data_IF_519370171229
#
_entry.id   IF_519370171229
#
_cell.length_a   1.000
_cell.length_b   1.000
_cell.length_c   1.000
_cell.angle_alpha   90.00
_cell.angle_beta   90.00
_cell.angle_gamma   90.00
#
_symmetry.space_group_name_H-M   'P 1'
#
loop_
_entity.id
_entity.type
_entity.pdbx_description
1 polymer ?
#
# COMPACT_ATOMS: atom_id res chain seq x y z
N UNK A 1 9.84 3.71 54.24
CA UNK A 1 9.19 3.55 52.67
C UNK A 1 9.63 4.00 51.64
N UNK A 2 11.00 2.89 50.70
CA UNK A 2 11.54 3.31 49.32
C UNK A 2 10.39 3.59 48.62
N UNK A 3 10.04 4.69 47.96
CA UNK A 3 8.90 4.49 46.53
C UNK A 3 9.78 4.01 45.86
N UNK A 4 8.91 3.05 45.21
CA UNK A 4 9.45 1.99 43.80
C UNK A 4 8.98 3.43 42.65
N UNK A 5 10.26 4.23 42.46
CA UNK A 5 10.09 4.84 41.40
C UNK A 5 10.16 3.63 40.18
N UNK A 6 9.17 3.34 39.81
CA UNK A 6 8.74 2.54 38.48
C UNK A 6 9.65 3.14 37.06
N UNK A 7 10.43 3.77 37.16
CA UNK A 7 10.51 4.06 36.09
C UNK A 7 10.70 2.78 34.54
N UNK A 8 9.48 3.45 33.90
CA UNK A 8 9.37 2.81 32.57
C UNK A 8 10.44 2.88 31.64
N UNK A 9 11.64 2.19 31.63
CA UNK A 9 12.75 2.83 30.83
C UNK A 9 12.00 2.11 29.56
N UNK A 10 10.91 2.81 28.79
CA UNK A 10 10.72 2.50 27.46
C UNK A 10 12.38 2.48 26.69
N UNK A 11 12.76 1.67 26.22
CA UNK A 11 13.72 1.39 25.55
C UNK A 11 13.15 2.13 24.30
N UNK A 12 13.65 3.09 23.73
CA UNK A 12 13.47 3.96 22.41
C UNK A 12 14.06 2.53 20.92
N UNK A 13 13.15 2.27 20.62
CA UNK A 13 12.82 1.49 19.92
C UNK A 13 14.01 1.81 18.78
N UNK A 14 15.14 1.31 18.58
CA UNK A 14 16.52 1.44 17.92
C UNK A 14 15.49 1.75 16.31
N UNK A 15 16.36 1.99 15.54
CA UNK A 15 15.28 2.50 13.94
C UNK A 15 15.76 0.75 13.52
N UNK A 16 14.46 0.88 13.57
CA UNK A 16 13.80 -0.48 13.17
C UNK A 16 13.27 -0.81 11.91
N UNK A 17 14.22 -0.86 10.77
CA UNK A 17 14.04 -0.97 9.50
C UNK A 17 12.45 -2.09 9.73
N UNK A 18 11.39 -1.71 8.61
CA UNK A 18 10.13 -2.10 8.40
C UNK A 18 10.30 -3.21 8.09
N UNK A 19 9.69 -4.44 8.38
CA UNK A 19 9.55 -5.40 7.68
C UNK A 19 9.32 -5.23 6.20
N UNK A 20 9.81 -6.17 5.35
CA UNK A 20 9.95 -6.73 4.28
C UNK A 20 10.86 -8.01 3.84
N UNK A 21 10.35 -8.29 2.66
CA UNK A 21 11.54 -9.14 1.94
C UNK A 21 11.84 -8.67 0.43
N UNK A 22 12.87 -8.12 -0.03
CA UNK A 22 14.09 -7.91 -0.83
C UNK A 22 13.59 -9.28 -2.06
N UNK A 23 13.61 -10.39 -1.45
CA UNK A 23 13.68 -11.70 -2.33
C UNK A 23 12.02 -11.94 -2.80
N UNK A 24 11.26 -11.91 -2.12
CA UNK A 24 9.60 -11.97 -2.37
C UNK A 24 9.05 -10.85 -3.16
N UNK A 25 9.68 -9.77 -3.19
CA UNK A 25 8.97 -8.47 -4.09
C UNK A 25 9.72 -8.67 -4.86
N UNK A 26 11.16 -9.30 -5.22
CA UNK A 26 12.04 -8.90 -6.29
C UNK A 26 11.07 -10.26 -7.37
N UNK A 27 11.06 -11.22 -6.58
CA UNK A 27 10.41 -12.54 -7.16
C UNK A 27 9.14 -12.72 -7.72
N UNK A 28 7.48 -11.68 -6.80
CA UNK A 28 6.85 -11.57 -7.53
C UNK A 28 6.66 -10.44 -9.24
N UNK A 29 7.96 -9.58 -8.90
CA UNK A 29 7.79 -8.93 -9.89
C UNK A 29 8.58 -9.45 -11.22
N UNK A 30 9.30 -10.21 -10.71
CA UNK A 30 10.52 -10.84 -11.88
C UNK A 30 9.34 -12.21 -12.91
N UNK A 31 8.10 -12.89 -11.79
CA UNK A 31 7.57 -14.29 -12.06
C UNK A 31 5.98 -13.27 -13.21
N UNK A 32 6.24 -11.85 -13.12
CA UNK A 32 5.04 -11.00 -13.80
C UNK A 32 6.05 -10.98 -15.09
N UNK A 33 7.28 -10.57 -15.19
CA UNK A 33 7.72 -10.37 -16.26
C UNK A 33 8.31 -11.64 -17.08
N UNK A 34 8.11 -12.51 -16.60
CA UNK A 34 8.40 -13.95 -17.61
C UNK A 34 7.34 -14.59 -17.84
N UNK A 35 6.04 -14.26 -16.81
CA UNK A 35 4.84 -14.91 -17.65
C UNK A 35 3.83 -13.75 -17.31
N UNK A 36 3.23 -13.01 -17.94
CA UNK A 36 2.43 -11.91 -17.58
C UNK A 36 1.06 -12.09 -17.33
N UNK A 37 0.73 -13.48 -17.70
CA UNK A 37 -0.56 -14.02 -17.44
C UNK A 37 -0.76 -14.14 -16.06
N UNK A 38 0.14 -14.46 -15.18
CA UNK A 38 0.14 -14.83 -13.79
C UNK A 38 -0.52 -13.35 -12.91
N UNK A 39 -0.17 -12.29 -14.02
CA UNK A 39 -0.27 -10.75 -12.91
C UNK A 39 -1.94 -10.74 -12.35
N UNK A 40 -2.79 -11.37 -13.44
CA UNK A 40 -4.58 -11.99 -12.83
C UNK A 40 -4.15 -12.33 -11.25
N UNK A 41 -3.93 -13.45 -10.91
CA UNK A 41 -3.38 -13.84 -9.84
C UNK A 41 -2.77 -12.75 -8.88
N UNK A 42 -2.02 -12.27 -9.46
CA UNK A 42 -0.80 -11.29 -8.32
C UNK A 42 -1.56 -10.22 -8.09
N UNK A 43 -2.65 -9.63 -8.57
CA UNK A 43 -3.40 -8.47 -8.41
C UNK A 43 -4.45 -8.77 -7.50
N UNK A 44 -4.62 -10.50 -7.84
CA UNK A 44 -6.19 -10.37 -7.03
C UNK A 44 -5.31 -10.85 -5.65
N UNK A 45 -4.31 -11.00 -5.11
CA UNK A 45 -3.55 -11.21 -4.06
C UNK A 45 -3.03 -9.73 -3.30
N UNK A 46 -2.57 -9.12 -4.21
CA UNK A 46 -2.06 -8.35 -3.79
C UNK A 46 -2.58 -6.66 -4.61
N UNK A 47 -3.55 -6.38 -4.37
CA UNK A 47 -4.92 -5.49 -5.38
C UNK A 47 -3.70 -4.26 -5.63
N UNK A 48 -3.00 -3.36 -4.87
CA UNK A 48 -2.44 -2.09 -4.26
C UNK A 48 -0.55 -2.43 -4.35
N UNK A 49 -0.16 -1.03 -5.14
CA UNK A 49 1.16 -1.05 -4.80
C UNK A 49 2.11 -1.26 -3.59
N UNK A 50 1.02 -0.84 -2.56
CA UNK A 50 2.06 -0.49 -1.07
C UNK A 50 1.96 -1.86 -0.75
N UNK A 51 1.42 -3.12 -1.06
CA UNK A 51 2.09 -3.98 -0.65
C UNK A 51 3.40 -4.10 -0.64
N UNK A 52 4.49 -3.46 -1.59
CA UNK A 52 5.44 -3.60 -1.97
C UNK A 52 6.57 -2.18 -0.85
N UNK A 53 7.51 -2.44 -0.18
CA UNK A 53 7.90 -1.63 0.52
C UNK A 53 8.86 -0.74 -0.23
N UNK A 54 10.14 -1.83 -0.90
CA UNK A 54 10.59 -1.11 -2.21
C UNK A 54 10.04 0.08 -2.48
N UNK A 55 11.23 1.32 -2.76
CA UNK A 55 10.25 2.25 -3.91
C UNK A 55 9.79 1.86 -4.97
N UNK A 56 11.28 1.06 -5.60
CA UNK A 56 11.65 1.17 -7.21
C UNK A 56 10.51 -0.22 -7.33
N UNK A 57 10.06 -0.80 -6.24
CA UNK A 57 9.15 -2.26 -6.42
C UNK A 57 7.94 -1.63 -6.37
N UNK A 58 7.78 -0.98 -5.64
CA UNK A 58 6.04 -0.07 -5.70
C UNK A 58 5.67 0.16 -6.88
N UNK A 59 7.00 1.32 -7.52
CA UNK A 59 6.79 1.88 -8.57
C UNK A 59 6.46 0.76 -9.80
N UNK A 60 7.09 0.29 -10.27
CA UNK A 60 7.51 -1.27 -10.65
C UNK A 60 6.27 -1.86 -11.08
N UNK A 61 5.61 -2.27 -9.86
CA UNK A 61 4.32 -2.84 -9.69
C UNK A 61 3.21 -1.84 -9.87
N UNK A 62 3.46 -0.83 -9.69
CA UNK A 62 1.67 0.53 -10.01
C UNK A 62 1.98 0.41 -11.07
N UNK A 63 2.99 0.93 -12.38
CA UNK A 63 3.03 0.74 -13.71
C UNK A 63 2.47 -0.51 -14.08
N UNK A 64 2.51 -2.04 -13.93
CA UNK A 64 2.09 -3.17 -13.91
C UNK A 64 0.74 -3.21 -13.49
N UNK A 65 -0.03 -2.96 -12.55
CA UNK A 65 -1.51 -2.74 -12.66
C UNK A 65 -2.37 -1.58 -13.32
N UNK A 66 -1.39 -0.62 -13.44
CA UNK A 66 -1.93 0.71 -14.62
C UNK A 66 -2.59 -0.14 -15.79
N UNK A 67 -1.02 -0.87 -16.59
CA UNK A 67 -1.53 -1.44 -17.57
C UNK A 67 -2.15 -2.70 -17.54
N UNK A 68 -1.92 -3.25 -16.80
CA UNK A 68 -3.15 -4.42 -16.69
C UNK A 68 -4.83 -4.19 -16.78
N UNK A 69 -4.70 -2.76 -15.72
CA UNK A 69 -5.88 -2.31 -15.91
C UNK A 69 -6.72 -1.40 -17.35
N UNK A 70 -4.99 -1.41 -17.63
CA UNK A 70 -5.92 -0.48 -19.12
C UNK A 70 -6.02 -1.42 -20.77
N UNK A 71 -5.91 -2.98 -20.13
CA UNK A 71 -5.49 -3.69 -20.83
C UNK A 71 -4.49 -4.06 -21.99
N UNK A 72 -3.15 -3.16 -21.40
CA UNK A 72 -1.39 -3.35 -22.17
C UNK A 72 -1.21 -4.36 -21.77
N UNK A 73 -0.20 -4.48 -22.99
CA UNK A 73 0.61 -5.96 -22.99
C UNK A 73 1.67 -5.83 -21.33
N UNK A 74 1.82 -6.22 -20.57
CA UNK A 74 2.96 -6.14 -19.89
C UNK A 74 3.63 -6.95 -20.10
N UNK A 75 5.19 -6.42 -20.84
CA UNK A 75 6.26 -7.07 -20.72
C UNK A 75 7.54 -5.88 -20.86
N UNK A 76 8.90 -6.49 -20.68
CA UNK A 76 9.54 -5.68 -20.13
C UNK A 76 9.78 -4.10 -21.18
N UNK A 77 10.10 -4.27 -22.35
CA UNK A 77 9.93 -3.13 -24.00
C UNK A 77 8.54 -1.73 -23.13
N UNK A 78 7.16 -2.48 -23.32
CA UNK A 78 5.87 -1.81 -22.66
C UNK A 78 6.36 -1.41 -21.63
N UNK A 79 6.24 -2.27 -20.47
CA UNK A 79 7.01 -1.72 -18.93
C UNK A 79 8.11 -0.23 -18.79
N UNK A 80 8.68 -0.57 -19.64
CA UNK A 80 10.06 0.42 -19.44
C UNK A 80 9.84 1.51 -20.18
N UNK A 81 8.82 1.50 -21.26
CA UNK A 81 8.26 3.03 -21.94
C UNK A 81 7.39 3.65 -21.03
N UNK A 82 6.66 2.42 -20.18
CA UNK A 82 5.68 3.12 -19.63
C UNK A 82 6.24 3.97 -18.56
N UNK A 83 7.30 3.42 -17.48
CA UNK A 83 8.01 3.94 -16.26
C UNK A 83 8.75 4.83 -16.86
N UNK A 84 9.03 5.46 -18.27
CA UNK A 84 9.28 6.84 -18.63
C UNK A 84 9.16 7.86 -17.91
N UNK A 85 7.81 7.87 -18.01
CA UNK A 85 6.97 9.33 -17.93
C UNK A 85 6.95 9.05 -16.34
N UNK A 86 7.20 8.23 -15.55
CA UNK A 86 7.05 8.34 -13.97
C UNK A 86 8.44 9.30 -13.78
N UNK A 87 8.37 10.60 -13.00
CA UNK A 87 9.32 11.63 -12.70
C UNK A 87 10.38 10.95 -12.06
N UNK A 88 10.03 9.68 -10.94
CA UNK A 88 11.27 8.97 -10.08
C UNK A 88 12.25 8.14 -10.96
N UNK A 89 11.99 7.53 -12.19
CA UNK A 89 12.34 6.37 -12.50
C UNK A 89 13.58 6.95 -13.75
N UNK A 90 14.55 6.30 -13.10
CA UNK A 90 16.28 6.74 -13.81
C UNK A 90 15.75 5.40 -14.73
N UNK A 91 15.89 5.78 -16.14
CA UNK A 91 15.77 4.95 -16.90
C UNK A 91 17.22 3.92 -17.16
N UNK A 92 18.67 4.53 -17.11
CA UNK A 92 19.48 3.54 -16.92
C UNK A 92 19.64 2.84 -15.89
N UNK A 93 19.41 3.13 -15.11
CA UNK A 93 19.16 1.85 -14.18
C UNK A 93 18.19 0.82 -13.82
N UNK A 94 17.03 1.36 -14.19
CA UNK A 94 16.05 0.87 -14.17
C UNK A 94 15.63 -0.50 -14.94
N UNK A 95 16.35 -0.10 -16.57
CA UNK A 95 16.52 -1.29 -17.40
C UNK A 95 17.18 -2.09 -17.12
N UNK A 96 18.45 -2.08 -16.04
CA UNK A 96 19.17 -2.72 -16.31
C UNK A 96 18.74 -3.41 -14.54
N UNK A 97 18.25 -2.87 -13.57
CA UNK A 97 17.35 -3.37 -12.60
C UNK A 97 15.90 -4.81 -13.21
N UNK A 98 15.08 -4.08 -14.18
CA UNK A 98 14.29 -5.20 -14.91
C UNK A 98 14.99 -6.04 -15.40
N UNK A 99 15.83 -6.36 -16.06
CA UNK A 99 16.50 -6.78 -16.73
C UNK A 99 17.41 -8.16 -15.55
N UNK A 100 17.48 -7.57 -14.30
CA UNK A 100 18.03 -8.87 -13.65
C UNK A 100 16.60 -9.32 -12.89
N UNK A 101 15.40 -8.58 -12.53
CA UNK A 101 14.22 -9.23 -12.08
C UNK A 101 13.95 -10.51 -12.70
N UNK A 102 14.07 -10.12 -14.37
CA UNK A 102 13.17 -11.36 -15.04
C UNK A 102 14.40 -12.50 -15.04
N UNK A 103 15.20 -12.26 -15.03
CA UNK A 103 16.50 -13.31 -14.21
C UNK A 103 16.50 -14.30 -13.22
N UNK A 104 15.82 -13.47 -12.70
CA UNK A 104 16.26 -13.59 -10.81
C UNK A 104 15.08 -14.83 -10.64
N UNK A 105 14.05 -15.24 -11.24
CA UNK A 105 13.07 -16.22 -11.09
C UNK A 105 12.96 -17.42 -12.30
N UNK A 106 13.37 -18.74 -11.66
CA UNK A 106 13.17 -19.80 -12.54
C UNK A 106 12.30 -20.64 -13.09
N UNK A 107 10.96 -20.09 -12.04
CA UNK A 107 9.94 -20.37 -12.44
C UNK A 107 9.23 -19.56 -11.71
N UNK A 108 7.65 -19.18 -12.38
CA UNK A 108 6.77 -18.89 -12.16
C UNK A 108 5.47 -19.83 -11.14
N UNK A 109 5.74 -21.15 -11.01
CA UNK A 109 5.23 -21.76 -9.96
C UNK A 109 5.03 -21.59 -8.46
N UNK A 110 5.80 -20.41 -8.42
CA UNK A 110 5.53 -21.04 -6.63
C UNK A 110 5.37 -19.21 -6.57
N UNK A 111 4.72 -18.46 -7.58
CA UNK A 111 4.33 -16.89 -7.53
C UNK A 111 3.83 -16.58 -6.48
N UNK A 112 2.26 -17.60 -6.27
CA UNK A 112 1.42 -17.36 -5.20
C UNK A 112 1.88 -17.55 -3.55
N UNK A 113 2.97 -17.89 -3.66
CA UNK A 113 3.68 -18.00 -2.15
C UNK A 113 4.70 -16.90 -2.31
N UNK A 114 5.14 -16.47 -2.93
CA UNK A 114 6.03 -14.47 -2.95
C UNK A 114 4.96 -13.80 -2.61
N UNK A 115 3.56 -13.70 -3.20
CA UNK A 115 2.91 -13.03 -3.17
C UNK A 115 2.06 -13.19 -1.59
N UNK A 116 2.37 -14.48 -0.79
CA UNK A 116 1.47 -14.89 0.61
C UNK A 116 2.76 -13.67 1.43
N UNK A 117 4.03 -14.18 1.12
CA UNK A 117 5.15 -13.29 2.19
C UNK A 117 5.17 -12.20 1.80
N UNK A 118 4.86 -11.37 1.00
CA UNK A 118 5.08 -10.02 0.52
C UNK A 118 3.41 -9.21 1.66
N UNK A 119 2.59 -9.92 1.36
CA UNK A 119 1.27 -9.73 2.00
C UNK A 119 1.61 -9.95 3.36
N UNK A 120 2.57 -10.76 3.98
CA UNK A 120 2.31 -11.27 5.38
C UNK A 120 3.55 -9.99 6.04
N UNK A 121 4.34 -9.44 5.41
CA UNK A 121 5.21 -7.83 5.53
C UNK A 121 4.60 -6.97 5.34
N UNK A 122 3.81 -6.84 4.34
CA UNK A 122 2.69 -5.64 4.79
C UNK A 122 1.73 -5.62 5.89
N UNK A 123 1.45 -6.80 6.62
CA UNK A 123 -0.10 -6.65 7.27
C UNK A 123 0.96 -6.89 8.82
N UNK A 124 2.29 -7.22 9.24
CA UNK A 124 2.96 -6.67 9.99
C UNK A 124 3.39 -5.07 9.88
N UNK A 125 3.78 -4.51 8.69
CA UNK A 125 4.11 -2.93 8.76
C UNK A 125 2.63 -2.18 9.18
N UNK A 126 1.75 -2.76 8.37
CA UNK A 126 0.30 -2.00 8.94
C UNK A 126 -0.17 -2.18 10.63
N UNK A 127 -0.15 -3.75 11.25
CA UNK A 127 0.41 -4.02 12.93
C UNK A 127 1.14 -2.46 13.30
N UNK A 128 2.28 -2.80 12.91
CA UNK A 128 3.23 -1.35 13.76
C UNK A 128 3.17 -0.53 13.64
N UNK A 129 2.34 0.25 12.43
CA UNK A 129 1.58 1.70 12.63
C UNK A 129 0.25 1.83 12.99
N UNK A 130 -0.28 0.90 13.02
CA UNK A 130 -1.40 0.93 14.43
C UNK A 130 -1.33 0.54 15.97
N UNK A 131 -0.27 0.02 16.04
CA UNK A 131 0.36 -0.56 17.67
C UNK A 131 0.90 1.47 17.65
N UNK A 132 1.72 2.33 16.95
CA UNK A 132 2.09 3.37 17.11
C UNK A 132 1.45 4.55 17.12
N UNK A 133 0.19 4.42 16.45
CA UNK A 133 -0.77 5.08 16.65
C UNK A 133 -2.09 5.21 17.76
N UNK A 134 -2.11 3.63 18.18
CA UNK A 134 -2.80 3.16 19.86
C UNK A 134 -1.73 4.23 20.85
N UNK A 135 -0.55 3.83 20.36
CA UNK A 135 0.49 4.87 21.36
C UNK A 135 0.30 6.24 21.55
N UNK A 136 0.41 6.35 20.99
CA UNK A 136 0.69 8.22 20.54
C UNK A 136 -0.75 8.16 21.44
N UNK A 137 -1.72 8.05 20.62
CA UNK A 137 -3.20 8.50 20.67
C UNK A 137 -3.51 8.36 22.62
N UNK A 138 -2.96 7.18 23.33
CA UNK A 138 -2.89 6.70 24.56
C UNK A 138 -1.80 7.97 25.09
N UNK A 139 -1.12 7.93 24.73
CA UNK A 139 -0.14 9.21 25.12
C UNK A 139 -0.98 10.64 25.89
N UNK A 140 -1.35 11.28 24.50
CA UNK A 140 -2.11 11.82 24.42
C UNK A 140 -2.91 12.78 25.98
N UNK A 141 -3.88 11.53 25.96
CA UNK A 141 -4.62 11.58 27.43
C UNK A 141 -5.80 12.96 26.69
N UNK A 142 -6.29 12.80 25.75
CA UNK A 142 -7.04 13.79 24.87
C UNK A 142 -8.81 13.67 24.95
N UNK A 143 -9.00 12.19 24.74
CA UNK A 143 -10.37 11.53 25.26
C UNK A 143 -11.00 10.77 25.88
N UNK A 144 -12.24 10.09 26.05
CA UNK A 144 -12.69 9.79 26.95
C UNK A 144 -12.20 8.31 26.69
N UNK A 145 -11.62 7.70 27.56
CA UNK A 145 -10.82 5.28 27.16
C UNK A 145 -11.62 4.88 26.42
N UNK A 146 -12.81 5.01 26.15
CA UNK A 146 -13.69 3.95 25.90
C UNK A 146 -14.18 4.48 24.27
N UNK A 147 -13.68 5.21 24.21
CA UNK A 147 -13.54 6.04 22.35
C UNK A 147 -12.10 5.54 22.19
N UNK A 148 -11.29 5.62 22.89
CA UNK A 148 -9.51 5.42 22.06
C UNK A 148 -9.79 4.06 22.50
N UNK A 149 -10.36 2.87 23.10
CA UNK A 149 -10.51 1.35 23.03
C UNK A 149 -10.80 0.96 21.86
N UNK A 150 -12.38 1.48 21.25
CA UNK A 150 -13.45 1.63 19.99
C UNK A 150 -12.49 1.87 18.83
N UNK A 151 -11.58 3.14 18.73
CA UNK A 151 -10.72 3.21 18.02
C UNK A 151 -9.38 1.92 17.76
N UNK A 152 -8.86 1.78 18.57
CA UNK A 152 -7.54 0.79 18.87
C UNK A 152 -8.19 -0.58 17.96
N UNK A 153 -9.64 -1.32 18.18
CA UNK A 153 -10.10 -2.37 18.10
C UNK A 153 -10.09 -2.05 16.35
N UNK A 154 -11.12 -0.85 15.81
CA UNK A 154 -11.64 -0.21 14.50
C UNK A 154 -9.82 -0.65 13.82
N UNK A 155 -8.64 0.02 14.22
CA UNK A 155 -7.78 -0.20 13.80
C UNK A 155 -7.23 -1.86 13.19
N UNK A 156 -6.98 -2.57 14.06
CA UNK A 156 -6.55 -3.82 13.91
C UNK A 156 -7.85 -4.36 12.90
N UNK A 157 -9.03 -4.41 13.16
CA UNK A 157 -9.95 -5.20 12.68
C UNK A 157 -9.80 -4.74 11.00
N UNK A 158 -9.51 -3.60 10.62
CA UNK A 158 -9.11 -3.09 9.33
C UNK A 158 -7.98 -3.36 8.78
N UNK A 159 -7.18 -3.94 9.37
CA UNK A 159 -5.97 -4.68 9.07
C UNK A 159 -5.93 -6.32 8.65
N UNK A 160 -7.16 -6.63 9.15
CA UNK A 160 -7.47 -8.23 8.87
C UNK A 160 -8.17 -8.39 7.83
N UNK A 161 -9.10 -6.85 7.39
CA UNK A 161 -9.99 -6.89 6.12
C UNK A 161 -9.66 -6.68 4.62
N UNK A 162 -7.72 -6.41 5.03
CA UNK A 162 -7.08 -5.80 4.20
C UNK A 162 -7.22 -4.76 3.69
N UNK A 163 -8.06 -3.49 4.58
CA UNK A 163 -8.44 -2.08 4.78
C UNK A 163 -6.84 -1.36 4.93
N UNK A 164 -6.26 -0.62 3.89
CA UNK A 164 -5.69 -0.21 4.02
C UNK A 164 -5.56 0.94 5.73
N UNK A 165 -4.94 1.28 6.45
CA UNK A 165 -4.95 1.73 7.44
C UNK A 165 -4.85 3.49 6.54
N UNK A 166 -6.49 4.26 6.69
CA UNK A 166 -5.92 5.48 5.69
C UNK A 166 -6.01 6.37 7.28
N UNK A 167 -4.63 7.28 7.22
CA UNK A 167 -4.20 7.82 7.81
C UNK A 167 -5.65 8.88 8.27
N UNK A 168 -5.43 9.36 9.03
CA UNK A 168 -6.45 10.15 9.64
C UNK A 168 -6.57 11.36 8.72
N UNK A 169 -7.39 11.61 7.74
CA UNK A 169 -7.65 12.11 7.09
C UNK A 169 -8.18 13.51 7.67
N UNK A 170 -7.21 15.07 7.78
CA UNK A 170 -8.25 16.01 8.52
C UNK A 170 -9.68 15.89 7.98
N UNK A 171 -10.08 15.93 9.28
CA UNK A 171 -11.52 15.80 8.82
C UNK A 171 -12.17 16.98 7.92
N UNK A 172 -10.84 18.22 7.93
CA UNK A 172 -11.65 19.60 6.84
C UNK A 172 -10.94 19.22 5.71
N UNK A 173 -10.25 18.14 5.15
CA UNK A 173 -10.05 17.63 3.78
C UNK A 173 -11.15 16.77 2.84
N UNK A 174 -12.09 16.28 4.23
CA UNK A 174 -13.17 15.05 4.12
C UNK A 174 -14.04 15.81 3.32
N UNK A 175 -14.79 17.13 4.55
CA UNK A 175 -15.52 18.10 4.44
C UNK A 175 -15.25 19.02 3.02
N UNK A 176 -14.43 19.05 2.76
CA UNK A 176 -13.66 20.35 1.78
C UNK A 176 -14.45 19.60 0.53
N UNK A 177 -13.61 18.22 -0.03
CA UNK A 177 -14.32 17.07 -0.97
C UNK A 177 -15.54 16.89 -1.10
N UNK A 178 -16.26 17.49 0.05
CA UNK A 178 -17.91 16.94 0.42
C UNK A 178 -18.73 17.93 -0.17
N UNK A 179 -18.06 19.47 0.07
CA UNK A 179 -18.66 20.73 -0.17
C UNK A 179 -18.21 20.86 -1.51
N UNK A 180 -17.14 20.94 -1.91
CA UNK A 180 -17.34 20.93 -3.45
C UNK A 180 -18.14 20.06 -4.24
N UNK A 181 -18.66 18.67 -3.87
CA UNK A 181 -19.22 17.59 -4.51
C UNK A 181 -20.48 17.77 -4.12
N UNK A 182 -21.15 18.55 -3.14
CA UNK A 182 -22.35 19.15 -2.82
C UNK A 182 -22.56 20.56 -3.85
N UNK A 183 -21.55 21.43 -3.66
CA UNK A 183 -21.18 22.40 -4.82
C UNK A 183 -21.98 22.31 -6.33
N UNK A 184 -21.03 21.12 -6.60
CA UNK A 184 -21.48 20.68 -8.29
C UNK A 184 -22.83 19.83 -7.76
N UNK A 185 -23.23 19.05 -7.52
CA UNK A 185 -24.70 18.45 -7.40
C UNK A 185 -26.13 19.67 -7.42
N UNK A 186 -25.31 21.06 -6.50
CA UNK A 186 -26.31 22.04 -6.24
C UNK A 186 -25.95 23.47 -7.22
N UNK A 187 -25.25 22.99 -8.24
CA UNK A 187 -24.54 24.19 -9.29
C UNK A 187 -26.17 24.00 -10.37
N UNK A 188 -26.67 24.91 -11.55
CA UNK A 188 -27.86 25.24 -12.17
C UNK A 188 -27.66 24.09 -12.84
N UNK A 189 -26.63 23.60 -13.72
CA UNK A 189 -26.09 23.13 -14.64
C UNK A 189 -26.63 21.09 -14.45
N UNK A 190 -27.43 21.28 -13.82
CA UNK A 190 -28.41 19.93 -13.44
C UNK A 190 -28.70 18.91 -14.51
N UNK A 191 -28.22 19.22 -16.21
CA UNK A 191 -28.69 18.71 -17.47
C UNK A 191 -27.70 17.40 -17.90
N UNK A 192 -26.27 17.50 -17.26
CA UNK A 192 -25.19 17.16 -16.94
C UNK A 192 -25.40 15.89 -16.57
N UNK A 193 -25.95 15.40 -15.92
CA UNK A 193 -26.42 13.97 -14.46
C UNK A 193 -27.36 13.60 -14.63
N UNK A 194 -28.16 13.59 -15.78
CA UNK A 194 -29.20 13.19 -16.17
C UNK A 194 -29.06 12.13 -17.32
N UNK A 195 -28.93 10.84 -16.86
CA UNK A 195 -28.89 10.29 -17.82
C UNK A 195 -28.21 8.60 -17.40
N UNK A 196 -28.83 7.42 -16.52
CA UNK A 196 -29.24 6.45 -17.03
C UNK A 196 -30.51 6.34 -17.28
N UNK A 197 -31.67 6.11 -18.72
CA UNK A 197 -32.80 5.68 -18.53
C UNK A 197 -32.87 4.04 -18.21
N UNK A 198 -33.95 3.73 -17.09
CA UNK A 198 -34.08 1.89 -16.80
C UNK A 198 -34.61 1.41 -18.39
#
# INVERSE_FOLDING_TARGET
MPEDNFQLNTPALPGTVMPFSAEAEQAVLGAVLLEPDCLSTVAEMLPRADYFYQVNNRTIYSAMLDMFTAGQPVDLVTLLEHLREEENFDEGSGKVYLMQLAQLVPSVSNVERYCTIVRDRYDLRMLIQAARGILDDAMEDTGETSLLLDSAEQRIFDIRQGKALKGLERLNEVLFETFERLDRLNSPDKDLYRGIPT
#
